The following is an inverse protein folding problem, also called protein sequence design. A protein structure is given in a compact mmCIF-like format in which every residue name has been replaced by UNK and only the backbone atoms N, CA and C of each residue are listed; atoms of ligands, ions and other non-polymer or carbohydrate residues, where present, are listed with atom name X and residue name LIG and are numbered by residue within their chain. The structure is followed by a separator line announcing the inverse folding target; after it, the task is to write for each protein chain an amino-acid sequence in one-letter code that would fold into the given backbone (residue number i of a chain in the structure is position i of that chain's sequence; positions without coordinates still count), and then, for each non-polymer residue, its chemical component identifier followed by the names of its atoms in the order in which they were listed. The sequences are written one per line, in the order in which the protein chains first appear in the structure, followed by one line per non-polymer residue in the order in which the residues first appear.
data_IF_508309881980
#
_entry.id   IF_508309881980
#
_cell.length_a   1.000
_cell.length_b   1.000
_cell.length_c   1.000
_cell.angle_alpha   90.00
_cell.angle_beta   90.00
_cell.angle_gamma   90.00
#
_symmetry.space_group_name_H-M   'P 1'
#
loop_
_entity.id
_entity.type
_entity.pdbx_description
1 polymer ?
#
# COMPACT_ATOMS: atom_id res chain seq x y z
N UNK A 1 27.40 0.77 -32.38
CA UNK A 1 27.02 2.24 -32.11
C UNK A 1 27.01 2.18 -30.60
N UNK A 2 27.46 3.10 -30.12
CA UNK A 2 27.16 3.24 -28.71
C UNK A 2 25.95 3.74 -28.14
N UNK A 3 24.64 3.81 -27.76
CA UNK A 3 23.89 4.62 -27.25
C UNK A 3 24.33 5.41 -26.11
N UNK A 4 24.55 6.37 -26.21
CA UNK A 4 25.19 7.16 -25.48
C UNK A 4 23.89 7.77 -24.76
N UNK A 5 23.14 7.05 -23.67
CA UNK A 5 22.18 7.43 -22.66
C UNK A 5 22.34 8.59 -22.16
N UNK A 6 22.50 9.86 -22.41
CA UNK A 6 22.18 11.07 -21.96
C UNK A 6 20.75 11.11 -21.13
N UNK A 7 21.23 11.14 -19.86
CA UNK A 7 20.49 11.00 -19.03
C UNK A 7 19.37 12.66 -18.95
N UNK A 8 19.04 12.84 -19.27
CA UNK A 8 17.91 14.23 -19.54
C UNK A 8 17.60 14.70 -18.37
N UNK A 9 18.51 15.57 -17.60
CA UNK A 9 17.99 16.23 -16.19
C UNK A 9 16.80 16.67 -16.11
N UNK A 10 15.95 17.27 -16.90
CA UNK A 10 14.64 18.13 -17.09
C UNK A 10 13.65 16.44 -17.05
N UNK A 11 14.12 15.41 -17.34
CA UNK A 11 13.26 14.67 -17.79
C UNK A 11 13.34 13.49 -16.40
N UNK A 12 14.13 13.07 -15.40
CA UNK A 12 14.97 12.97 -14.20
C UNK A 12 14.07 13.60 -13.13
N UNK A 13 14.04 15.37 -13.09
CA UNK A 13 13.41 16.16 -12.30
C UNK A 13 11.65 16.23 -12.90
N UNK A 14 11.35 16.06 -13.86
CA UNK A 14 10.16 15.89 -13.64
C UNK A 14 9.50 14.30 -13.08
N UNK A 15 10.21 13.39 -13.61
CA UNK A 15 9.67 11.80 -13.06
C UNK A 15 10.16 11.69 -11.62
N UNK A 16 10.57 12.43 -10.57
CA UNK A 16 10.59 12.67 -9.43
C UNK A 16 10.00 13.14 -8.72
N UNK A 17 9.41 14.14 -9.28
CA UNK A 17 7.90 15.48 -8.63
C UNK A 17 6.60 14.20 -8.95
N UNK A 18 6.82 13.53 -9.93
CA UNK A 18 5.30 12.80 -10.08
C UNK A 18 5.12 11.95 -8.98
N UNK A 19 6.23 11.32 -8.19
CA UNK A 19 6.08 10.80 -7.08
C UNK A 19 5.38 11.28 -5.81
N UNK A 20 4.48 11.19 -5.52
CA UNK A 20 3.86 11.14 -4.51
C UNK A 20 4.34 11.43 -3.09
N UNK A 21 4.18 12.22 -2.21
CA UNK A 21 5.25 11.72 -0.79
C UNK A 21 4.24 10.48 -0.43
N UNK A 22 5.10 9.59 0.82
CA UNK A 22 4.48 8.56 1.21
C UNK A 22 3.83 9.08 2.67
N UNK A 23 2.23 8.78 2.95
CA UNK A 23 1.77 9.31 3.75
C UNK A 23 1.06 7.51 4.98
N UNK A 24 -0.08 7.85 5.69
CA UNK A 24 -0.12 6.73 6.43
C UNK A 24 -1.39 5.97 5.25
N UNK A 25 -1.65 6.50 4.39
CA UNK A 25 -2.89 5.29 4.01
C UNK A 25 -2.28 4.98 2.10
N UNK A 26 -1.19 6.33 1.75
CA UNK A 26 -1.12 5.79 0.01
C UNK A 26 0.39 5.17 0.31
N UNK A 27 0.29 4.03 0.56
CA UNK A 27 1.76 3.16 0.42
C UNK A 27 1.63 2.26 -0.90
N UNK A 28 0.21 1.55 -1.42
CA UNK A 28 0.28 1.11 -2.66
C UNK A 28 0.39 1.94 -3.58
N UNK A 29 0.08 2.51 -3.30
CA UNK A 29 0.48 3.99 -4.92
C UNK A 29 1.14 4.76 -5.11
N UNK A 30 1.99 4.91 -4.10
CA UNK A 30 2.97 5.51 -3.43
C UNK A 30 4.36 4.15 -4.07
N UNK A 31 4.23 3.14 -4.28
CA UNK A 31 5.04 2.10 -4.14
C UNK A 31 5.21 1.91 -5.56
N UNK A 32 4.03 1.58 -6.05
CA UNK A 32 3.63 1.77 -8.00
C UNK A 32 4.11 2.56 -8.32
N UNK A 33 4.08 3.66 -8.07
CA UNK A 33 4.80 5.07 -8.44
C UNK A 33 6.25 5.09 -8.47
N UNK A 34 6.69 4.21 -7.46
CA UNK A 34 8.56 4.09 -7.50
C UNK A 34 8.60 3.30 -8.38
N UNK A 35 8.20 2.20 -8.27
CA UNK A 35 8.70 1.09 -9.36
C UNK A 35 8.53 1.42 -10.27
N UNK A 36 7.51 2.37 -11.16
CA UNK A 36 7.19 2.62 -12.46
C UNK A 36 8.55 3.79 -12.54
N UNK A 37 8.59 4.86 -11.89
CA UNK A 37 9.28 5.77 -12.14
C UNK A 37 11.15 4.89 -12.38
N UNK A 38 11.44 4.03 -11.32
CA UNK A 38 12.96 3.85 -11.10
C UNK A 38 12.83 2.55 -12.63
N UNK A 39 11.78 1.45 -13.30
CA UNK A 39 11.77 1.19 -14.18
C UNK A 39 12.08 2.11 -15.54
N UNK A 40 10.98 3.03 -15.76
CA UNK A 40 11.51 4.02 -16.36
C UNK A 40 13.45 4.72 -16.93
N UNK A 41 13.43 4.69 -15.70
CA UNK A 41 15.20 5.28 -15.72
C UNK A 41 16.14 4.34 -15.40
N UNK A 42 15.70 2.85 -15.59
CA UNK A 42 16.63 1.71 -16.17
C UNK A 42 17.50 1.22 -14.70
N UNK A 43 16.68 1.93 -13.41
CA UNK A 43 17.65 1.90 -12.13
C UNK A 43 16.64 0.50 -11.04
N UNK A 44 16.47 -0.24 -11.84
CA UNK A 44 15.14 -0.81 -11.02
C UNK A 44 16.37 -2.42 -11.03
N UNK A 45 16.99 -3.02 -11.34
CA UNK A 45 18.38 -3.85 -11.46
C UNK A 45 18.05 -4.31 -10.29
N UNK A 46 18.56 -3.69 -9.06
CA UNK A 46 18.33 -3.82 -7.65
C UNK A 46 17.54 -4.17 -6.84
N UNK A 47 16.13 -3.90 -7.47
CA UNK A 47 14.68 -4.43 -6.96
C UNK A 47 14.26 -5.34 -7.38
N UNK A 48 14.95 -5.79 -8.30
CA UNK A 48 14.73 -7.59 -9.45
C UNK A 48 15.23 -8.58 -8.89
N UNK A 49 16.82 -8.06 -8.49
CA UNK A 49 17.68 -9.29 -8.38
C UNK A 49 18.34 -9.42 -7.46
N UNK A 50 18.75 -10.35 -6.71
CA UNK A 50 19.43 -10.04 -5.17
C UNK A 50 20.49 -9.42 -6.03
N UNK A 51 21.89 -9.12 -4.62
CA UNK A 51 23.30 -8.58 -4.53
C UNK A 51 24.24 -9.96 -5.16
N UNK A 52 24.96 -9.11 -6.09
CA UNK A 52 25.79 -10.28 -6.58
C UNK A 52 27.26 -10.40 -5.60
N UNK A 53 27.74 -11.41 -5.54
CA UNK A 53 28.76 -11.53 -5.15
C UNK A 53 29.76 -11.21 -5.33
N UNK A 54 30.45 -10.29 -4.11
CA UNK A 54 31.73 -9.66 -4.17
C UNK A 54 32.47 -10.03 -4.71
N UNK A 55 33.00 -8.67 -5.23
CA UNK A 55 34.42 -8.94 -6.27
C UNK A 55 35.57 -9.08 -5.85
N UNK A 56 36.10 -9.89 -6.28
CA UNK A 56 37.58 -10.54 -5.75
C UNK A 56 38.39 -10.40 -7.27
N UNK A 57 39.51 -10.55 -6.73
CA UNK A 57 40.94 -10.19 -8.03
C UNK A 57 40.98 -11.19 -8.92
N UNK A 58 40.11 -12.19 -8.95
CA UNK A 58 39.91 -12.95 -9.54
C UNK A 58 38.60 -13.39 -10.75
N UNK A 59 37.81 -11.86 -10.34
CA UNK A 59 36.71 -11.73 -10.99
C UNK A 59 37.03 -11.13 -12.49
N UNK A 60 36.03 -11.61 -12.99
CA UNK A 60 36.40 -11.44 -14.25
C UNK A 60 35.51 -9.88 -15.16
N UNK A 61 36.19 -9.33 -16.21
CA UNK A 61 35.69 -7.80 -16.35
C UNK A 61 34.10 -7.83 -16.18
N UNK A 62 33.32 -8.66 -17.13
CA UNK A 62 32.16 -9.02 -17.10
C UNK A 62 31.15 -8.58 -15.68
N UNK A 63 31.79 -9.36 -14.81
CA UNK A 63 31.56 -9.58 -13.18
C UNK A 63 31.37 -8.29 -12.79
N UNK A 64 32.73 -7.48 -12.81
CA UNK A 64 32.62 -5.92 -12.04
C UNK A 64 31.82 -4.84 -13.29
N UNK A 65 31.19 -5.19 -14.52
CA UNK A 65 30.50 -4.55 -15.13
C UNK A 65 29.08 -4.20 -14.60
N UNK A 66 29.06 -5.70 -14.21
CA UNK A 66 27.84 -6.24 -13.60
C UNK A 66 27.24 -5.77 -12.24
N UNK A 67 28.32 -6.05 -11.40
CA UNK A 67 28.45 -4.98 -10.21
C UNK A 67 27.96 -4.18 -9.62
N UNK A 68 28.67 -3.22 -10.64
CA UNK A 68 28.80 -1.45 -10.80
C UNK A 68 27.57 -0.81 -11.46
N UNK A 69 27.17 -2.10 -12.76
CA UNK A 69 25.63 -1.65 -12.60
C UNK A 69 24.51 -1.84 -11.81
N UNK A 70 24.60 -2.87 -11.07
CA UNK A 70 23.51 -3.17 -9.70
C UNK A 70 24.16 -2.10 -8.65
N UNK A 71 24.70 -1.87 -8.63
CA UNK A 71 25.81 -0.97 -7.09
C UNK A 71 24.95 0.65 -7.55
N UNK A 72 25.05 1.05 -9.00
CA UNK A 72 24.66 1.97 -9.09
C UNK A 72 23.10 2.03 -9.02
N UNK A 73 22.06 1.05 -9.31
CA UNK A 73 21.55 0.69 -9.64
C UNK A 73 20.23 0.62 -8.02
N UNK A 74 20.98 -0.15 -7.22
CA UNK A 74 21.06 0.50 -5.61
C UNK A 74 20.88 1.58 -4.74
N UNK A 75 22.07 2.28 -5.27
CA UNK A 75 22.29 3.24 -4.96
C UNK A 75 21.51 4.58 -4.80
N UNK A 76 21.32 4.36 -6.23
CA UNK A 76 19.86 5.63 -6.77
C UNK A 76 18.73 5.02 -6.38
N UNK A 77 18.14 3.87 -6.27
CA UNK A 77 17.13 3.67 -6.07
C UNK A 77 17.01 3.94 -4.30
N UNK A 78 17.74 3.77 -3.91
CA UNK A 78 17.81 4.00 -2.45
C UNK A 78 17.41 5.92 -2.07
N UNK A 79 18.29 6.37 -2.70
CA UNK A 79 17.83 7.86 -2.69
C UNK A 79 16.49 7.98 -2.92
N UNK A 80 16.14 7.64 -4.15
CA UNK A 80 14.78 8.50 -4.70
C UNK A 80 13.61 7.55 -3.80
N UNK A 81 13.52 6.36 -3.06
CA UNK A 81 12.61 5.62 -2.73
C UNK A 81 13.02 6.88 -0.87
N UNK A 82 14.03 6.94 -0.11
CA UNK A 82 14.19 8.06 0.93
C UNK A 82 13.35 9.00 0.61
N UNK A 83 13.50 9.68 -0.74
CA UNK A 83 13.29 11.22 -0.71
C UNK A 83 11.79 11.23 -0.85
N UNK A 84 11.06 10.18 -0.84
CA UNK A 84 9.57 10.05 -1.05
C UNK A 84 9.08 9.27 0.27
N UNK A 85 9.87 9.53 1.34
CA UNK A 85 9.41 9.34 3.00
C UNK A 85 9.43 10.14 3.64
N UNK A 86 8.57 10.65 4.66
CA UNK A 86 8.90 11.56 5.85
C UNK A 86 9.81 10.66 6.92
N UNK A 87 10.52 11.39 7.58
CA UNK A 87 11.21 11.75 8.64
C UNK A 87 10.32 10.55 9.45
N UNK A 88 9.51 10.86 10.01
CA UNK A 88 8.62 10.10 11.02
C UNK A 88 8.13 8.67 10.15
N UNK A 89 8.50 8.40 9.15
CA UNK A 89 8.45 6.90 8.74
C UNK A 89 10.20 6.25 8.04
N UNK A 90 10.71 7.04 8.49
CA UNK A 90 12.22 6.17 8.04
C UNK A 90 12.92 6.09 9.54
N UNK A 91 12.68 6.85 10.22
CA UNK A 91 13.37 6.49 11.66
C UNK A 91 13.33 5.04 12.63
N UNK A 92 13.20 4.12 11.70
CA UNK A 92 12.62 2.84 12.19
C UNK A 92 12.71 1.66 11.39
N UNK A 93 13.44 2.02 9.94
CA UNK A 93 14.47 1.36 9.30
C UNK A 93 15.62 1.49 10.18
N UNK A 94 16.26 0.34 9.82
CA UNK A 94 17.92 0.70 10.36
C UNK A 94 18.58 1.05 9.56
N UNK A 95 19.49 2.05 9.85
CA UNK A 95 20.66 2.71 8.90
C UNK A 95 21.52 1.69 8.44
N UNK A 96 21.79 0.62 8.99
CA UNK A 96 22.13 -0.98 8.20
C UNK A 96 21.60 -1.18 6.96
N UNK A 97 20.79 -0.83 6.65
CA UNK A 97 19.60 -1.31 5.60
C UNK A 97 21.10 -0.32 4.07
N UNK A 98 21.66 -1.11 3.75
CA UNK A 98 22.14 -0.57 2.63
C UNK A 98 21.56 -1.13 0.96
N UNK A 99 20.35 -1.92 1.36
CA UNK A 99 19.83 -2.57 -0.18
C UNK A 99 18.71 -1.91 -0.20
N UNK A 100 18.24 -1.85 -1.51
CA UNK A 100 17.27 -0.99 -1.93
C UNK A 100 16.43 -1.77 -1.69
N UNK A 101 16.07 -3.23 -2.61
CA UNK A 101 14.81 -3.69 -1.87
C UNK A 101 14.60 -4.36 -0.49
N UNK A 102 15.39 -4.53 0.42
CA UNK A 102 15.50 -4.38 2.09
C UNK A 102 14.82 -3.49 2.48
N UNK A 103 15.07 -2.71 2.15
CA UNK A 103 14.97 -1.07 2.26
C UNK A 103 13.38 -1.15 1.77
N UNK A 104 12.50 -1.35 0.75
CA UNK A 104 11.59 -1.17 0.74
C UNK A 104 10.48 -2.31 1.41
N UNK A 105 11.20 -3.15 1.37
CA UNK A 105 10.69 -4.51 2.21
C UNK A 105 10.01 -3.83 3.93
N UNK A 106 11.48 -3.54 4.25
CA UNK A 106 10.98 -2.93 5.44
C UNK A 106 10.53 -2.17 6.08
N UNK A 107 10.05 -1.37 4.55
CA UNK A 107 8.81 -0.29 5.11
C UNK A 107 7.14 -0.58 4.24
N UNK A 108 7.34 -1.84 3.56
CA UNK A 108 5.98 -2.33 3.26
C UNK A 108 5.67 -2.99 4.45
N UNK A 109 6.28 -3.75 5.44
CA UNK A 109 6.42 -4.77 6.31
C UNK A 109 5.70 -3.73 7.42
N UNK A 110 5.92 -2.51 7.53
CA UNK A 110 4.88 -1.31 8.47
C UNK A 110 3.45 -1.29 7.76
N UNK A 111 3.65 -1.00 6.68
CA UNK A 111 1.86 -0.90 6.08
C UNK A 111 1.44 -2.07 6.05
N UNK A 112 1.78 -3.36 5.80
CA UNK A 112 0.98 -4.45 6.10
C UNK A 112 0.71 -4.61 8.20
N UNK A 113 1.58 -4.50 8.69
CA UNK A 113 1.02 -4.38 9.92
C UNK A 113 -0.09 -3.36 10.87
N UNK A 114 0.13 -2.27 9.97
CA UNK A 114 -1.14 -1.00 10.00
C UNK A 114 -2.26 -1.70 9.25
N UNK A 115 -2.12 -1.72 8.08
CA UNK A 115 -3.16 -2.23 7.45
C UNK A 115 -4.28 -3.28 8.01
N UNK A 116 -3.42 -4.38 8.68
CA UNK A 116 -4.16 -5.82 9.69
C UNK A 116 -4.91 -5.05 10.89
N UNK A 117 -4.56 -3.82 12.05
CA UNK A 117 -4.56 -3.77 12.59
C UNK A 117 -5.91 -2.73 12.40
N UNK A 118 -5.57 -2.04 11.32
CA UNK A 118 -7.08 -0.93 10.67
C UNK A 118 -8.26 -1.65 10.26
N UNK A 119 -8.17 -2.79 9.54
CA UNK A 119 -9.24 -4.04 9.13
C UNK A 119 -9.61 -4.77 10.12
N UNK A 120 -8.58 -5.10 11.55
CA UNK A 120 -8.97 -5.60 12.92
C UNK A 120 -9.92 -4.55 13.37
N UNK A 121 -9.81 -3.02 13.69
CA UNK A 121 -10.61 -2.13 13.73
C UNK A 121 -11.94 -1.50 13.60
N UNK A 122 -11.51 -2.01 11.86
CA UNK A 122 -13.08 -1.65 11.13
C UNK A 122 -13.74 -2.61 11.31
N UNK A 123 -13.33 -4.23 11.09
CA UNK A 123 -14.27 -5.07 11.46
C UNK A 123 -14.99 -5.01 13.06
N UNK A 124 -13.98 -4.47 13.56
CA UNK A 124 -14.78 -4.72 15.30
C UNK A 124 -15.76 -3.80 15.15
N UNK A 125 -15.61 -2.44 14.53
CA UNK A 125 -16.88 -1.35 14.54
C UNK A 125 -18.03 -1.99 13.75
N UNK A 126 -17.44 -2.80 12.69
CA UNK A 126 -18.76 -3.22 11.15
C UNK A 126 -19.83 -3.90 12.69
N UNK A 127 -18.94 -4.86 13.03
CA UNK A 127 -20.05 -6.06 13.96
C UNK A 127 -20.24 -5.55 15.21
N UNK A 128 -19.74 -4.48 15.99
CA UNK A 128 -20.71 -4.38 16.87
C UNK A 128 -21.58 -3.17 17.12
N UNK A 129 -21.50 -2.47 16.17
CA UNK A 129 -22.39 -0.96 15.89
C UNK A 129 -23.52 -1.60 15.85
N UNK A 130 -24.57 -0.43 16.70
CA UNK A 130 -25.91 -0.69 16.39
C UNK A 130 -26.66 0.35 16.24
N UNK A 131 -27.53 0.41 15.73
CA UNK A 131 -28.42 1.84 15.65
C UNK A 131 -28.87 1.73 16.94
N UNK A 132 -29.00 3.14 17.68
CA UNK A 132 -29.67 2.95 18.81
C UNK A 132 -31.44 3.42 19.38
N UNK A 133 -31.91 3.28 17.94
CA UNK A 133 -33.30 3.77 17.67
C UNK A 133 -33.35 4.85 18.07
N UNK A 134 -32.63 6.14 17.92
CA UNK A 134 -32.38 7.68 18.54
C UNK A 134 -31.55 7.98 17.69
N UNK A 135 -32.20 8.97 16.92
CA UNK A 135 -31.42 9.67 15.94
C UNK A 135 -31.83 9.17 14.31
N UNK A 136 -30.59 10.04 13.49
CA UNK A 136 -31.27 9.72 11.95
C UNK A 136 -30.74 8.56 11.60
N UNK A 137 -31.62 7.30 10.93
CA UNK A 137 -31.54 6.09 10.46
C UNK A 137 -30.20 6.64 9.25
N UNK A 138 -30.46 7.28 8.74
CA UNK A 138 -29.94 7.55 7.30
C UNK A 138 -27.89 8.16 7.73
N UNK A 139 -27.82 8.62 8.91
CA UNK A 139 -26.47 8.62 9.39
C UNK A 139 -25.91 7.64 10.06
N UNK A 140 -26.59 6.42 10.61
CA UNK A 140 -26.21 4.95 10.83
C UNK A 140 -25.79 4.38 9.33
N UNK A 141 -26.65 4.77 8.27
CA UNK A 141 -26.66 4.10 7.36
C UNK A 141 -25.20 4.13 6.26
N UNK A 142 -25.48 5.62 6.40
CA UNK A 142 -24.06 6.55 6.02
C UNK A 142 -22.37 6.26 6.51
N UNK A 143 -22.73 5.70 8.04
CA UNK A 143 -21.74 5.43 8.66
C UNK A 143 -21.56 3.71 8.73
N UNK A 144 -22.01 2.93 8.37
CA UNK A 144 -22.00 1.60 8.06
C UNK A 144 -21.51 1.28 6.40
N UNK A 145 -21.83 2.48 5.59
CA UNK A 145 -21.38 2.23 4.48
C UNK A 145 -19.63 3.14 4.37
N UNK A 146 -19.43 3.86 5.10
CA UNK A 146 -18.46 4.12 5.70
C UNK A 146 -16.80 3.17 6.01
N UNK A 147 -17.94 2.42 6.56
CA UNK A 147 -16.85 1.31 7.45
C UNK A 147 -16.70 0.29 6.19
N UNK A 148 -17.62 -0.30 5.38
CA UNK A 148 -17.32 -0.92 4.46
C UNK A 148 -16.80 -0.86 3.68
N UNK A 149 -16.39 0.39 2.81
CA UNK A 149 -16.38 1.39 1.78
C UNK A 149 -14.43 1.23 2.06
N UNK A 150 -14.38 1.51 3.60
CA UNK A 150 -12.93 1.16 3.97
C UNK A 150 -11.99 0.21 4.29
N UNK A 151 -13.23 -0.81 4.34
CA UNK A 151 -12.50 -2.28 4.70
C UNK A 151 -12.30 -2.72 2.50
N UNK A 152 -13.48 -2.10 2.03
CA UNK A 152 -13.02 -2.24 0.55
C UNK A 152 -11.74 -1.82 0.02
N UNK A 153 -11.11 -0.38 0.59
CA UNK A 153 -9.68 0.13 0.24
C UNK A 153 -8.48 -1.03 0.68
N UNK A 154 -8.66 -1.75 1.87
CA UNK A 154 -7.66 -2.46 2.38
C UNK A 154 -7.70 -4.04 1.93
N UNK A 155 -8.83 -4.34 0.41
CA UNK A 155 -9.04 -5.79 -0.12
C UNK A 155 -9.87 -6.73 1.03
N UNK A 156 -10.95 -6.17 1.59
CA UNK A 156 -11.81 -6.70 2.49
C UNK A 156 -12.89 -6.54 1.42
N UNK A 157 -13.75 -7.51 1.03
CA UNK A 157 -15.09 -7.32 0.47
C UNK A 157 -16.12 -7.64 1.42
N UNK A 158 -17.01 -6.93 1.45
CA UNK A 158 -18.38 -7.41 2.12
C UNK A 158 -19.23 -7.51 1.14
N UNK A 159 -19.88 -8.82 0.86
CA UNK A 159 -21.06 -8.82 0.13
C UNK A 159 -22.41 -8.32 0.55
N UNK A 160 -22.88 -7.86 -0.69
CA UNK A 160 -23.84 -6.76 -0.65
C UNK A 160 -25.12 -7.68 0.76
N UNK A 161 -25.02 -9.10 0.69
CA UNK A 161 -26.50 -9.85 1.29
C UNK A 161 -26.33 -9.56 2.90
N UNK A 162 -24.32 -10.17 3.17
CA UNK A 162 -23.81 -9.87 4.65
C UNK A 162 -24.16 -8.63 5.07
N UNK A 163 -24.07 -7.24 4.01
CA UNK A 163 -24.12 -6.42 4.60
C UNK A 163 -25.65 -6.12 5.53
N UNK A 164 -26.54 -6.19 4.32
CA UNK A 164 -28.27 -6.13 4.90
C UNK A 164 -28.44 -6.95 5.73
N UNK A 165 -27.60 -8.01 6.03
CA UNK A 165 -28.27 -8.59 7.08
C UNK A 165 -27.37 -7.99 8.33
N UNK A 166 -26.05 -7.46 8.43
CA UNK A 166 -25.63 -7.01 9.46
C UNK A 166 -26.25 -5.52 10.23
N UNK A 167 -27.25 -5.02 9.05
CA UNK A 167 -27.76 -3.94 8.94
C UNK A 167 -28.94 -4.39 9.93
N UNK A 168 -29.22 -5.36 9.29
CA UNK A 168 -30.52 -5.38 9.74
C UNK A 168 -30.83 -6.01 11.42
N UNK A 169 -29.87 -6.99 11.53
CA UNK A 169 -29.39 -7.54 12.63
C UNK A 169 -28.74 -6.45 13.94
N UNK A 170 -28.44 -5.40 13.19
CA UNK A 170 -28.15 -3.85 14.42
C UNK A 170 -29.12 -2.88 14.65
N UNK A 171 -30.21 -3.38 14.23
CA UNK A 171 -31.88 -2.66 14.45
C UNK A 171 -32.35 -3.06 16.03
N UNK A 172 -32.31 -2.02 16.56
CA UNK A 172 -33.16 -1.99 18.01
C UNK A 172 -34.94 -3.50 18.03
N UNK A 173 -34.85 -3.82 18.89
CA UNK A 173 -36.28 -4.95 18.88
C UNK A 173 -37.50 -4.28 18.17
N UNK A 174 -37.58 -2.92 18.65
CA UNK A 174 -38.69 -1.73 18.18
C UNK A 174 -38.48 -2.33 16.74
N UNK A 175 -37.69 -2.64 15.65
CA UNK A 175 -38.04 -3.11 14.42
C UNK A 175 -38.02 -4.18 13.90
N UNK A 176 -38.33 -5.27 14.75
CA UNK A 176 -38.52 -6.66 14.53
C UNK A 176 -39.31 -6.92 13.40
N UNK A 177 -40.72 -6.38 13.57
CA UNK A 177 -41.74 -6.29 12.15
C UNK A 177 -40.75 -6.08 11.05
N UNK A 178 -40.07 -4.75 10.86
CA UNK A 178 -39.45 -4.94 9.58
C UNK A 178 -38.80 -6.07 8.98
N UNK A 179 -37.66 -6.46 10.23
CA UNK A 179 -36.52 -7.38 10.21
C UNK A 179 -37.61 -8.88 9.49
N UNK A 180 -38.71 -9.32 10.19
CA UNK A 180 -39.58 -10.45 9.52
C UNK A 180 -39.86 -10.05 7.96
N UNK A 181 -40.71 -8.61 7.81
CA UNK A 181 -41.29 -8.43 6.57
C UNK A 181 -40.13 -8.43 5.52
N UNK A 182 -38.70 -7.73 5.73
CA UNK A 182 -37.69 -8.13 4.24
C UNK A 182 -37.20 -9.44 4.45
N UNK A 183 -37.22 -10.14 5.63
CA UNK A 183 -36.82 -11.83 5.48
C UNK A 183 -37.34 -12.51 4.65
N UNK A 184 -38.86 -12.30 4.71
CA UNK A 184 -40.00 -12.83 4.02
C UNK A 184 -40.08 -12.70 2.38
N UNK A 185 -39.75 -11.74 2.06
CA UNK A 185 -39.32 -11.01 0.65
C UNK A 185 -38.74 -12.12 0.10
N UNK A 186 -39.45 -13.08 -1.16
CA UNK A 186 -38.26 -14.01 -2.06
C UNK A 186 -37.46 -13.11 -2.58
N UNK A 187 -36.10 -13.23 -2.25
CA UNK A 187 -35.17 -13.05 -3.33
C UNK A 187 -35.96 -13.17 -4.96
N UNK A 188 -35.41 -11.91 -5.26
CA UNK A 188 -36.56 -11.99 -7.01
C UNK A 188 -35.26 -12.09 -7.88
#
# INVERSE_FOLDING_TARGET
MQMNSQVNFASISANLNSIPVLNGTNFKEWKENILITLGCMDLDLALRVEQPASLTDASTQDEKRYYEKWDRSNRLSLMIIKRGIPESFRGAVSDEVTNAKDFLSEIEKRFVKSDKAEISMLLKDFTSKRYSGKGNIREYIMEMSYIVSRLKTLKIEISEDVLVHIVLNSLPIAFDPFKVSYNCQKEK
#
